data_IF_123411963450
#
_entry.id   IF_123411963450
#
_cell.length_a   1.000
_cell.length_b   1.000
_cell.length_c   1.000
_cell.angle_alpha   90.00
_cell.angle_beta   90.00
_cell.angle_gamma   90.00
#
_symmetry.space_group_name_H-M   'P 1'
#
loop_
_entity.id
_entity.type
_entity.pdbx_description
1 polymer ?
#
# COMPACT_ATOMS: atom_id res chain seq x y z
N UNK A 1 -5.90 -10.17 -1.73
CA UNK A 1 -4.95 -11.08 -2.04
C UNK A 1 -3.40 -10.16 -2.08
N UNK A 2 -2.19 -10.96 -1.48
CA UNK A 2 -0.93 -10.10 -1.70
C UNK A 2 0.35 -10.86 -2.27
N UNK A 3 1.23 -9.78 -2.29
CA UNK A 3 2.61 -10.78 -2.44
C UNK A 3 3.37 -9.80 -3.11
N UNK A 4 4.97 -10.72 -2.91
CA UNK A 4 6.00 -10.13 -3.20
C UNK A 4 6.70 -10.48 -4.46
N UNK A 5 7.33 -9.58 -5.91
CA UNK A 5 8.26 -10.55 -6.41
C UNK A 5 8.88 -9.99 -6.63
N UNK A 6 10.33 -10.94 -7.80
CA UNK A 6 11.60 -10.45 -7.51
C UNK A 6 11.59 -10.72 -9.39
N UNK A 7 11.93 -9.48 -10.46
CA UNK A 7 12.23 -9.85 -11.59
C UNK A 7 13.51 -10.17 -11.70
N UNK A 8 13.79 -10.49 -12.87
CA UNK A 8 15.13 -11.29 -13.63
C UNK A 8 16.08 -9.69 -13.51
N UNK A 9 15.79 -8.73 -13.61
CA UNK A 9 16.72 -7.59 -13.70
C UNK A 9 17.19 -7.09 -12.23
N UNK A 10 16.41 -7.50 -10.82
CA UNK A 10 16.34 -7.09 -9.57
C UNK A 10 15.56 -6.20 -9.60
N UNK A 11 14.56 -5.98 -9.89
CA UNK A 11 12.99 -5.01 -9.93
C UNK A 11 12.51 -5.93 -8.87
N UNK A 12 12.26 -5.23 -7.63
CA UNK A 12 11.45 -5.49 -6.97
C UNK A 12 9.61 -4.84 -6.39
N UNK A 13 9.09 -5.57 -6.32
CA UNK A 13 7.36 -5.26 -6.45
C UNK A 13 6.68 -5.71 -5.17
N UNK A 14 5.81 -5.31 -4.75
CA UNK A 14 4.53 -5.67 -3.67
C UNK A 14 3.32 -5.13 -4.09
N UNK A 15 2.47 -6.01 -3.74
CA UNK A 15 1.08 -6.04 -3.91
C UNK A 15 0.48 -5.89 -2.78
N UNK A 16 -0.59 -5.23 -2.47
CA UNK A 16 -1.90 -5.31 -1.71
C UNK A 16 -3.05 -5.05 -2.33
N UNK A 17 -3.91 -5.80 -2.38
CA UNK A 17 -5.47 -5.79 -3.31
C UNK A 17 -6.46 -6.27 -2.30
N UNK A 18 -7.24 -5.44 -2.55
CA UNK A 18 -8.75 -5.27 -2.03
C UNK A 18 -9.08 -4.04 -1.24
N UNK A 19 -10.25 -4.27 -0.50
CA UNK A 19 -10.37 -3.09 0.53
C UNK A 19 -10.17 -3.27 2.15
N UNK A 20 -9.50 -3.21 2.47
CA UNK A 20 -9.11 -3.03 4.51
C UNK A 20 -10.26 -3.61 4.78
N UNK A 21 -10.58 -4.77 5.96
CA UNK A 21 -12.08 -5.36 6.36
C UNK A 21 -11.30 -5.75 7.50
N UNK A 22 -12.00 -5.45 9.04
CA UNK A 22 -11.97 -5.38 10.08
C UNK A 22 -12.73 -6.94 10.20
N UNK A 23 -12.91 -7.90 9.44
CA UNK A 23 -13.49 -9.08 9.33
C UNK A 23 -12.27 -9.93 9.44
N UNK A 24 -12.37 -11.50 10.10
CA UNK A 24 -11.35 -12.31 10.32
C UNK A 24 -11.32 -13.07 9.01
N UNK A 25 -12.37 -13.03 8.55
CA UNK A 25 -12.01 -13.63 7.13
C UNK A 25 -12.22 -12.30 5.69
N UNK A 26 -11.14 -11.96 4.77
CA UNK A 26 -10.94 -11.40 4.17
C UNK A 26 -12.33 -12.14 2.69
N UNK A 27 -13.08 -11.43 2.11
CA UNK A 27 -13.94 -11.88 1.05
C UNK A 27 -12.83 -11.38 -0.42
N UNK A 28 -13.50 -12.35 -1.72
CA UNK A 28 -12.54 -11.81 -2.76
C UNK A 28 -12.21 -10.87 -2.84
N UNK A 29 -12.63 -9.55 -2.75
CA UNK A 29 -12.03 -8.35 -2.83
C UNK A 29 -11.62 -7.30 -1.60
N UNK A 30 -11.50 -8.46 -0.22
CA UNK A 30 -10.79 -7.65 0.90
C UNK A 30 -9.27 -8.03 1.02
N UNK A 31 -9.09 -7.29 1.90
CA UNK A 31 -7.83 -7.38 2.62
C UNK A 31 -7.99 -7.28 4.40
N UNK A 32 -7.04 -8.03 5.11
CA UNK A 32 -7.06 -8.28 6.45
C UNK A 32 -5.87 -7.53 7.18
N UNK A 33 -5.36 -7.53 8.22
CA UNK A 33 -4.38 -6.84 8.86
C UNK A 33 -3.41 -7.49 8.72
N UNK A 34 -3.21 -9.47 8.60
CA UNK A 34 -2.86 -10.09 8.80
C UNK A 34 -1.88 -10.25 7.51
N UNK A 35 -2.86 -10.22 6.29
CA UNK A 35 -2.29 -9.77 5.27
C UNK A 35 -1.05 -8.73 4.89
N UNK A 36 -1.55 -7.46 5.66
CA UNK A 36 -1.16 -6.56 5.73
C UNK A 36 0.66 -7.10 6.22
N UNK A 37 0.49 -7.38 7.65
CA UNK A 37 1.66 -7.95 8.08
C UNK A 37 2.41 -8.96 7.88
N UNK A 38 1.99 -10.21 7.26
CA UNK A 38 2.71 -10.81 6.20
C UNK A 38 3.53 -10.29 5.19
N UNK A 39 3.13 -9.42 4.80
CA UNK A 39 3.72 -8.87 3.91
C UNK A 39 5.28 -8.05 4.29
N UNK A 40 5.39 -7.53 5.50
CA UNK A 40 5.79 -6.68 6.34
C UNK A 40 7.29 -7.14 7.40
N UNK A 41 6.67 -8.32 8.06
CA UNK A 41 7.02 -8.94 8.80
C UNK A 41 8.59 -9.55 8.58
N UNK A 42 8.77 -10.18 7.22
CA UNK A 42 10.02 -10.61 6.63
C UNK A 42 11.20 -9.71 6.71
N UNK A 43 10.83 -8.21 6.17
CA UNK A 43 11.88 -7.21 6.74
C UNK A 43 11.70 -6.20 7.45
N UNK A 44 10.93 -6.23 8.65
CA UNK A 44 10.28 -5.18 9.25
C UNK A 44 11.77 -5.01 10.24
N UNK A 45 12.22 -5.91 10.42
CA UNK A 45 13.73 -5.92 11.64
C UNK A 45 14.66 -5.85 10.87
N UNK A 46 15.07 -5.84 9.76
CA UNK A 46 15.96 -5.90 8.91
C UNK A 46 16.94 -4.53 8.46
N UNK A 47 18.06 -4.40 9.52
CA UNK A 47 18.63 -2.86 9.50
C UNK A 47 19.42 -2.90 7.47
N UNK A 48 19.22 -3.97 6.62
CA UNK A 48 19.82 -4.17 5.90
C UNK A 48 18.94 -3.33 4.84
N UNK A 49 17.77 -4.07 4.60
CA UNK A 49 16.45 -3.72 3.91
C UNK A 49 16.50 -1.67 3.53
N UNK A 50 16.76 -1.71 2.47
CA UNK A 50 16.48 -0.13 1.78
C UNK A 50 15.35 -0.11 1.21
N UNK A 51 14.51 -0.66 0.76
CA UNK A 51 13.03 -0.63 0.60
C UNK A 51 12.61 -1.24 -0.83
N UNK A 52 11.29 -1.11 -1.48
CA UNK A 52 11.11 -1.66 -2.67
C UNK A 52 11.21 -0.52 -4.10
N UNK A 53 11.07 -1.23 -5.39
CA UNK A 53 10.62 -0.31 -6.25
C UNK A 53 9.83 -0.01 -5.93
N UNK A 54 8.76 -0.73 -6.35
CA UNK A 54 7.20 -0.35 -6.54
C UNK A 54 6.77 -1.09 -5.71
N UNK A 55 5.36 -0.30 -5.00
CA UNK A 55 4.10 -0.83 -4.44
C UNK A 55 3.43 -0.83 -4.95
N UNK A 56 2.23 -1.41 -5.14
CA UNK A 56 0.98 -1.30 -5.88
C UNK A 56 -0.53 -1.85 -5.19
N UNK A 57 -1.04 -1.03 -4.55
CA UNK A 57 -2.55 -1.35 -4.02
C UNK A 57 -3.79 -1.07 -4.66
N UNK A 58 -4.62 -1.19 -3.95
CA UNK A 58 -6.37 -1.21 -4.49
C UNK A 58 -6.30 0.59 -3.81
N UNK A 59 -6.51 0.60 -2.64
CA UNK A 59 -6.45 1.71 -1.64
C UNK A 59 -5.30 2.67 -1.48
N UNK A 60 -6.29 3.96 -1.28
CA UNK A 60 -4.72 5.12 -0.82
C UNK A 60 -4.24 4.66 0.39
N UNK A 61 -2.53 4.51 1.13
CA UNK A 61 -2.53 4.76 2.16
C UNK A 61 -3.14 6.22 2.89
N UNK A 62 -3.42 5.82 3.86
CA UNK A 62 -4.34 6.88 5.31
C UNK A 62 -3.09 8.16 5.21
N UNK A 63 -3.79 9.18 5.09
CA UNK A 63 -2.66 10.23 4.86
C UNK A 63 -2.14 11.21 4.43
N UNK A 64 -2.40 10.36 2.66
CA UNK A 64 -1.41 10.73 1.52
C UNK A 64 -1.65 11.95 0.87
N UNK A 65 -2.03 12.61 1.63
CA UNK A 65 -2.54 14.52 1.20
C UNK A 65 -1.85 15.26 2.34
N UNK A 66 -1.70 14.57 3.66
CA UNK A 66 -0.67 15.20 4.50
C UNK A 66 0.25 16.13 3.76
N UNK A 67 0.45 17.28 3.87
CA UNK A 67 1.83 17.91 3.63
C UNK A 67 2.06 17.93 2.41
N UNK A 68 1.18 17.18 1.48
CA UNK A 68 0.72 16.86 -0.06
C UNK A 68 -0.49 18.68 -0.59
N UNK A 69 -0.24 18.25 -1.89
CA UNK A 69 -1.74 19.11 -2.66
C UNK A 69 -3.39 18.21 -1.73
N UNK A 70 -4.40 19.33 -1.87
CA UNK A 70 -5.34 18.00 -1.87
C UNK A 70 -5.94 17.88 -2.82
N UNK A 71 -6.54 16.29 -2.83
CA UNK A 71 -7.38 15.55 -3.92
C UNK A 71 -8.66 16.16 -3.80
N UNK A 72 -9.42 16.44 -4.79
CA UNK A 72 -10.39 15.89 -5.07
C UNK A 72 -11.31 14.51 -5.01
N UNK A 73 -11.22 14.00 -3.65
CA UNK A 73 -11.98 12.67 -3.77
C UNK A 73 -13.05 12.66 -2.61
N UNK A 74 -13.49 11.57 -2.74
CA UNK A 74 -15.01 11.30 -1.86
C UNK A 74 -14.30 10.38 -0.69
N UNK A 75 -13.74 10.70 0.22
CA UNK A 75 -13.39 10.07 1.48
C UNK A 75 -14.29 9.03 1.64
N UNK A 76 -15.66 9.19 1.51
CA UNK A 76 -16.93 8.15 2.32
C UNK A 76 -16.78 7.16 0.88
N UNK A 77 -16.74 7.16 -0.20
CA UNK A 77 -17.24 6.50 -1.17
C UNK A 77 -15.73 5.73 -1.37
N UNK A 78 -14.75 6.29 -0.44
CA UNK A 78 -12.65 5.84 -1.19
C UNK A 78 -12.31 5.90 0.34
N UNK A 79 -12.82 5.11 1.31
CA UNK A 79 -11.77 5.48 2.52
C UNK A 79 -10.23 4.59 2.19
N UNK A 80 -9.15 5.48 2.77
CA UNK A 80 -7.63 5.40 2.57
C UNK A 80 -8.21 4.39 3.95
N UNK A 81 -6.69 3.39 4.01
CA UNK A 81 -6.20 2.68 4.74
C UNK A 81 -5.08 2.37 5.69
N UNK A 82 -5.22 2.05 6.76
CA UNK A 82 -4.23 2.38 7.80
C UNK A 82 -3.17 1.28 7.37
N UNK A 83 -4.02 0.47 7.91
CA UNK A 83 -2.93 -1.02 7.42
C UNK A 83 -1.68 -0.39 5.88
N UNK A 84 -2.70 0.04 5.02
CA UNK A 84 -1.80 0.50 3.57
C UNK A 84 -0.45 1.17 4.20
N UNK A 85 -0.81 2.33 4.53
CA UNK A 85 -0.32 3.13 5.83
C UNK A 85 1.21 2.84 6.13
N UNK A 86 0.54 1.47 6.88
CA UNK A 86 2.02 1.09 7.96
C UNK A 86 3.16 0.14 6.78
N UNK A 87 2.03 -0.52 5.79
CA UNK A 87 2.72 -1.03 4.56
C UNK A 87 3.53 -0.68 4.09
N UNK A 88 3.08 1.00 3.84
CA UNK A 88 4.23 1.44 2.55
C UNK A 88 5.56 2.11 3.43
N UNK A 89 4.96 2.54 4.74
CA UNK A 89 5.76 3.10 6.21
C UNK A 89 7.09 2.04 5.94
N UNK A 90 6.75 0.80 6.11
CA UNK A 90 7.66 -0.15 6.65
C UNK A 90 8.83 -0.96 5.22
N UNK A 91 7.97 -0.90 4.19
CA UNK A 91 7.89 -1.02 2.60
C UNK A 91 9.63 0.18 2.00
N UNK A 92 9.23 0.72 2.32
CA UNK A 92 9.58 2.14 2.25
C UNK A 92 9.76 2.06 0.06
N UNK A 93 8.71 2.10 -0.44
CA UNK A 93 8.27 2.14 -1.81
C UNK A 93 9.47 3.35 -2.71
N UNK A 94 9.85 3.18 -3.57
CA UNK A 94 10.19 4.16 -4.72
C UNK A 94 9.00 4.66 -5.65
N UNK A 95 8.11 4.02 -6.30
CA UNK A 95 6.73 4.55 -6.20
C UNK A 95 5.43 3.66 -5.83
N UNK A 96 4.66 4.02 -5.75
CA UNK A 96 3.40 3.87 -4.75
C UNK A 96 2.19 4.42 -5.82
N UNK A 97 1.75 2.87 -6.49
CA UNK A 97 0.33 3.16 -7.53
C UNK A 97 -1.27 2.67 -6.29
N UNK A 98 -1.66 3.67 -6.91
CA UNK A 98 -2.90 3.16 -5.93
C UNK A 98 -4.26 3.26 -7.16
N UNK A 99 -4.93 3.09 -6.81
CA UNK A 99 -6.28 2.93 -8.06
C UNK A 99 -7.76 2.62 -7.66
N UNK A 100 -8.06 2.79 -6.49
CA UNK A 100 -9.58 2.65 -6.22
C UNK A 100 -10.77 4.21 -6.74
N UNK A 101 -9.75 4.92 -6.07
CA UNK A 101 -10.29 6.52 -5.96
C UNK A 101 -10.54 6.92 -6.60
N UNK A 102 -10.78 7.01 -8.23
CA UNK A 102 -11.51 7.43 -9.20
C UNK A 102 -10.32 8.71 -9.45
N UNK A 103 -9.68 9.29 -9.28
CA UNK A 103 -9.34 10.62 -9.09
C UNK A 103 -7.57 10.23 -9.57
N UNK A 104 -7.21 11.21 -10.08
CA UNK A 104 -5.57 11.60 -10.67
C UNK A 104 -4.83 12.52 -9.68
N UNK A 105 -3.94 11.82 -8.85
CA UNK A 105 -3.66 12.28 -7.82
C UNK A 105 -1.96 11.72 -7.44
N UNK A 106 -0.66 13.13 -8.23
CA UNK A 106 0.63 12.90 -7.84
C UNK A 106 0.54 13.18 -6.83
N UNK A 107 1.65 12.80 -5.97
CA UNK A 107 1.90 12.84 -4.47
C UNK A 107 3.73 13.43 -4.76
N UNK A 108 3.86 14.72 -4.27
CA UNK A 108 5.28 15.15 -4.01
C UNK A 108 6.12 14.15 -3.52
N UNK A 109 7.47 13.63 -4.03
CA UNK A 109 8.32 12.82 -2.81
C UNK A 109 8.30 13.17 -1.69
N UNK A 110 8.06 11.88 -0.57
CA UNK A 110 8.54 12.10 0.63
C UNK A 110 9.43 12.87 1.22
#
# INVERSE_FOLDING_TARGET
>A
RHGRFTGSSGLQLAYLSGLESSANKGDDCTFTADDGYSLIAPIANDPSYKGIDILMTSQWPKDVEKYGSPANRSQELYPSSTCIAEVARVLRPRYHFAGLEDVFYERQPY
#
